data_IF_175808251087
#
_entry.id   IF_175808251087
#
_cell.length_a   1.000
_cell.length_b   1.000
_cell.length_c   1.000
_cell.angle_alpha   90.00
_cell.angle_beta   90.00
_cell.angle_gamma   90.00
#
_symmetry.space_group_name_H-M   'P 1'
#
loop_
_entity.id
_entity.type
_entity.pdbx_description
1 polymer ?
#
# COMPACT_ATOMS: atom_id res chain seq x y z
N UNK A 1 -10.25 -4.38 -16.92
CA UNK A 1 -8.81 -2.91 -17.71
C UNK A 1 -7.44 -2.81 -15.85
N UNK A 2 -8.57 -2.62 -15.21
CA UNK A 2 -7.52 -2.00 -13.56
C UNK A 2 -6.66 -3.54 -13.39
N UNK A 3 -7.31 -4.66 -13.07
CA UNK A 3 -6.58 -5.71 -12.22
C UNK A 3 -5.24 -5.79 -13.45
N UNK A 4 -5.42 -5.99 -14.66
CA UNK A 4 -4.32 -6.02 -15.66
C UNK A 4 -3.34 -5.10 -15.59
N UNK A 5 -3.84 -3.69 -15.36
CA UNK A 5 -2.46 -2.99 -14.99
C UNK A 5 -1.91 -2.99 -14.02
N UNK A 6 -2.67 -3.01 -12.64
CA UNK A 6 -2.35 -3.10 -11.04
C UNK A 6 -1.39 -4.16 -10.97
N UNK A 7 -1.11 -5.58 -11.86
CA UNK A 7 -0.73 -6.54 -12.25
C UNK A 7 0.65 -6.48 -12.89
N UNK A 8 0.87 -5.37 -14.14
CA UNK A 8 1.19 -5.96 -14.62
C UNK A 8 2.71 -4.78 -14.63
N UNK A 9 2.00 -3.52 -13.88
CA UNK A 9 3.20 -2.43 -12.98
C UNK A 9 3.48 -2.78 -11.68
N UNK A 10 2.71 -3.73 -11.11
CA UNK A 10 2.90 -4.04 -9.76
C UNK A 10 4.13 -5.19 -9.85
N UNK A 11 3.85 -6.41 -10.75
CA UNK A 11 4.70 -7.54 -10.88
C UNK A 11 6.04 -6.33 -11.75
N UNK A 12 6.16 -5.90 -12.16
CA UNK A 12 7.22 -4.80 -12.73
C UNK A 12 8.10 -4.32 -11.60
N UNK A 13 7.33 -3.60 -10.83
CA UNK A 13 8.32 -2.96 -9.75
C UNK A 13 8.68 -4.48 -8.48
N UNK A 14 7.70 -4.71 -8.30
CA UNK A 14 8.06 -5.98 -7.40
C UNK A 14 9.20 -7.16 -8.06
N UNK A 15 9.55 -7.14 -9.53
CA UNK A 15 10.50 -7.65 -10.11
C UNK A 15 12.13 -6.88 -10.08
N UNK A 16 12.05 -5.46 -10.27
CA UNK A 16 13.02 -4.83 -10.06
C UNK A 16 13.62 -4.57 -8.46
N UNK A 17 12.13 -4.79 -7.62
CA UNK A 17 12.69 -4.41 -6.22
C UNK A 17 13.62 -5.90 -5.66
N UNK A 18 13.27 -6.83 -6.05
CA UNK A 18 13.94 -8.52 -6.20
C UNK A 18 15.55 -8.12 -6.65
N UNK A 19 15.42 -7.95 -8.14
CA UNK A 19 17.05 -7.48 -8.86
C UNK A 19 17.60 -7.12 -8.19
N UNK A 20 17.02 -5.44 -7.89
CA UNK A 20 18.12 -4.48 -7.61
C UNK A 20 18.43 -4.45 -6.02
N UNK A 21 18.18 -5.83 -5.18
CA UNK A 21 17.80 -5.85 -3.70
C UNK A 21 17.39 -4.65 -2.99
N UNK A 22 16.22 -4.40 -3.76
CA UNK A 22 15.70 -2.84 -2.75
C UNK A 22 14.15 -3.53 -2.49
N UNK A 23 13.87 -4.27 -2.20
CA UNK A 23 12.69 -4.74 -1.76
C UNK A 23 12.01 -3.79 -0.14
N UNK A 24 12.86 -4.07 0.85
CA UNK A 24 12.65 -3.48 2.06
C UNK A 24 12.22 -2.08 1.61
N UNK A 25 13.21 -1.19 1.04
CA UNK A 25 13.36 0.26 1.02
C UNK A 25 12.18 0.89 -0.22
N UNK A 26 11.87 -0.26 -1.21
CA UNK A 26 10.54 0.05 -1.57
C UNK A 26 9.50 -0.11 -1.53
N UNK A 27 9.25 -1.22 -0.79
CA UNK A 27 8.23 -1.77 0.39
C UNK A 27 7.86 -0.61 1.36
N UNK A 28 8.35 0.29 2.01
CA UNK A 28 8.20 1.36 2.66
C UNK A 28 8.01 2.29 1.87
N UNK A 29 8.51 3.00 0.44
CA UNK A 29 7.81 3.85 0.00
C UNK A 29 6.92 3.85 -0.43
N UNK A 30 6.50 3.06 -0.88
CA UNK A 30 5.28 2.57 -1.68
C UNK A 30 4.32 2.43 -0.58
N UNK A 31 4.00 2.18 0.44
CA UNK A 31 3.43 2.69 1.28
C UNK A 31 2.86 3.92 1.62
N UNK A 32 4.43 4.75 1.73
CA UNK A 32 4.34 5.93 2.18
C UNK A 32 3.39 6.77 0.66
N UNK A 33 3.85 6.41 -0.36
CA UNK A 33 2.98 6.65 -1.29
C UNK A 33 1.70 6.29 -1.61
N UNK A 34 1.17 5.46 -1.57
CA UNK A 34 -0.20 5.06 -1.11
C UNK A 34 -0.99 6.07 -0.22
N UNK A 35 -0.35 6.39 0.86
CA UNK A 35 -1.23 6.85 2.11
C UNK A 35 -1.36 8.62 1.91
N UNK A 36 0.13 8.90 1.05
CA UNK A 36 -0.20 10.26 0.55
C UNK A 36 -1.09 10.53 -0.72
N UNK A 37 -1.37 9.53 -1.53
CA UNK A 37 -2.56 9.20 -2.58
C UNK A 37 -3.99 9.34 -2.06
N UNK A 38 -4.05 8.60 -1.06
CA UNK A 38 -5.18 8.57 -0.38
C UNK A 38 -5.68 9.85 0.67
N UNK A 39 -4.81 10.49 1.05
CA UNK A 39 -5.08 11.31 1.84
C UNK A 39 -5.33 12.78 0.97
N UNK A 40 -4.70 12.43 0.02
CA UNK A 40 -4.25 14.26 -1.07
C UNK A 40 -5.64 14.17 -2.30
N UNK A 41 -6.84 13.96 -1.86
CA UNK A 41 -7.95 13.89 -2.72
C UNK A 41 -7.80 15.29 -3.86
N UNK A 42 -7.28 16.57 -3.82
CA UNK A 42 -6.96 17.22 -4.72
C UNK A 42 -6.12 16.97 -5.40
N UNK A 43 -5.09 16.21 -5.64
CA UNK A 43 -3.79 16.06 -6.34
C UNK A 43 -4.72 14.93 -7.30
N UNK A 44 -5.17 13.64 -6.78
CA UNK A 44 -6.15 13.00 -7.34
C UNK A 44 -7.12 13.66 -8.11
N UNK A 45 -7.92 14.66 -7.93
CA UNK A 45 -9.02 15.80 -8.98
C UNK A 45 -8.13 16.50 -9.91
N UNK A 46 -6.54 16.90 -10.12
CA UNK A 46 -5.80 17.45 -10.85
C UNK A 46 -5.33 16.69 -11.88
N UNK A 47 -4.74 15.27 -11.15
CA UNK A 47 -4.09 14.12 -12.35
C UNK A 47 -5.46 13.66 -12.92
N UNK A 48 -6.63 13.76 -12.50
CA UNK A 48 -7.82 12.89 -13.47
C UNK A 48 -8.16 14.41 -14.46
N UNK A 49 -7.66 15.34 -13.90
CA UNK A 49 -8.44 16.50 -14.66
C UNK A 49 -7.93 16.70 -16.81
N UNK A 50 -9.32 16.52 -17.19
CA UNK A 50 -8.71 16.57 -18.80
C UNK A 50 -7.97 17.64 -19.36
N UNK A 51 -8.28 18.34 -18.32
CA UNK A 51 -7.69 20.08 -19.26
C UNK A 51 -6.60 19.87 -18.77
N UNK A 52 -5.93 19.31 -17.95
CA UNK A 52 -4.55 19.49 -17.45
C UNK A 52 -3.51 18.53 -18.18
N UNK A 53 -2.65 19.19 -19.32
CA UNK A 53 -2.16 18.29 -19.72
C UNK A 53 -0.83 17.29 -19.35
N UNK A 54 -0.27 16.12 -20.14
CA UNK A 54 0.34 15.03 -19.25
C UNK A 54 1.34 15.50 -18.78
N UNK A 55 2.26 16.47 -19.93
CA UNK A 55 3.94 16.96 -18.89
C UNK A 55 4.01 17.92 -17.98
N UNK A 56 2.29 18.63 -17.70
CA UNK A 56 1.98 19.07 -16.77
C UNK A 56 1.91 18.34 -15.62
N UNK A 57 1.06 17.03 -15.75
CA UNK A 57 0.69 16.10 -14.67
C UNK A 57 2.15 15.40 -14.16
N UNK A 58 2.97 15.22 -15.25
CA UNK A 58 4.43 14.41 -14.96
C UNK A 58 4.89 15.69 -13.52
N UNK A 59 5.17 16.95 -14.25
CA UNK A 59 6.16 17.75 -13.65
C UNK A 59 5.62 17.69 -11.87
N UNK A 60 4.21 17.62 -11.76
CA UNK A 60 3.43 17.74 -10.65
C UNK A 60 4.05 16.65 -9.85
N UNK A 61 3.97 15.37 -10.72
CA UNK A 61 4.77 14.20 -9.64
C UNK A 61 6.11 14.39 -9.61
N UNK A 62 6.59 14.75 -10.26
CA UNK A 62 7.90 15.55 -10.07
C UNK A 62 8.03 15.68 -8.78
N UNK A 63 7.43 17.31 -8.66
CA UNK A 63 7.89 18.04 -8.15
C UNK A 63 7.08 17.63 -6.30
N UNK A 64 6.20 16.61 -6.43
CA UNK A 64 6.01 16.29 -4.96
C UNK A 64 6.49 15.31 -4.54
N UNK A 65 7.35 14.32 -5.29
CA UNK A 65 7.64 13.21 -4.82
C UNK A 65 9.49 13.34 -4.73
N UNK A 66 10.17 13.45 -5.85
CA UNK A 66 11.06 14.03 -6.21
C UNK A 66 12.00 14.51 -5.24
N UNK A 67 12.78 13.20 -4.66
CA UNK A 67 13.67 13.89 -3.08
C UNK A 67 13.01 13.11 -1.70
N UNK A 68 12.20 12.67 -2.19
CA UNK A 68 11.02 12.31 -1.52
C UNK A 68 10.69 10.85 -1.14
N UNK A 69 11.39 10.26 -2.66
CA UNK A 69 10.96 8.73 -2.77
C UNK A 69 12.00 8.31 -3.51
N UNK A 70 12.40 7.20 -4.16
CA UNK A 70 13.63 7.14 -4.95
C UNK A 70 13.08 6.71 -6.18
N UNK A 71 13.76 7.44 -6.80
CA UNK A 71 14.14 7.64 -8.69
C UNK A 71 12.87 6.13 -9.36
N UNK A 72 13.43 5.20 -9.15
CA UNK A 72 12.28 3.71 -8.85
C UNK A 72 10.86 4.21 -9.08
N UNK A 73 10.52 4.65 -7.95
CA UNK A 73 8.58 5.10 -7.60
C UNK A 73 8.03 6.40 -8.53
N UNK A 74 8.97 7.19 -8.33
CA UNK A 74 9.16 8.60 -8.95
C UNK A 74 8.84 8.31 -10.46
N UNK A 75 9.76 7.19 -10.97
CA UNK A 75 9.88 6.83 -12.66
C UNK A 75 8.30 6.09 -12.98
N UNK A 76 8.14 5.36 -12.12
CA UNK A 76 6.49 4.83 -12.45
C UNK A 76 5.22 5.48 -12.11
N UNK A 77 5.23 6.44 -11.46
CA UNK A 77 4.09 7.41 -11.22
C UNK A 77 4.44 7.75 -12.51
N UNK A 78 5.28 8.68 -13.14
CA UNK A 78 5.46 9.23 -14.64
C UNK A 78 5.16 8.22 -15.43
N UNK A 79 5.14 7.24 -15.37
CA UNK A 79 5.22 6.15 -16.67
C UNK A 79 3.51 5.79 -16.72
N UNK A 80 2.65 5.85 -15.05
CA UNK A 80 1.56 5.65 -15.22
C UNK A 80 0.90 6.93 -15.31
N UNK A 81 1.15 8.39 -15.39
CA UNK A 81 0.55 9.79 -15.89
C UNK A 81 0.63 9.65 -17.59
N UNK A 82 1.71 8.88 -17.95
CA UNK A 82 2.08 8.74 -19.52
C UNK A 82 1.17 8.51 -20.19
N UNK A 83 0.60 6.95 -19.19
CA UNK A 83 0.13 6.29 -19.81
C UNK A 83 -1.46 6.53 -20.27
N UNK A 84 -1.93 6.98 -18.85
CA UNK A 84 -3.01 7.45 -18.59
C UNK A 84 -3.77 6.37 -17.87
N UNK A 85 -2.96 5.71 -16.88
CA UNK A 85 -3.30 5.21 -16.13
C UNK A 85 -3.09 5.51 -14.69
N UNK A 86 -2.73 6.90 -14.02
CA UNK A 86 -3.07 7.20 -13.03
C UNK A 86 -4.02 6.82 -12.31
N UNK A 87 -5.50 6.64 -12.81
CA UNK A 87 -6.32 6.07 -11.87
C UNK A 87 -6.37 4.44 -10.87
N UNK A 88 -5.29 4.04 -11.52
CA UNK A 88 -5.00 2.63 -11.06
C UNK A 88 -3.94 2.86 -10.36
N UNK A 89 -3.73 3.53 -9.97
CA UNK A 89 -2.21 3.61 -9.18
C UNK A 89 -2.10 3.01 -8.13
N UNK A 90 -3.65 3.35 -7.65
CA UNK A 90 -3.87 2.79 -5.83
C UNK A 90 -3.55 1.45 -5.94
N UNK A 91 -4.14 0.90 -6.86
CA UNK A 91 -4.37 -0.93 -6.91
C UNK A 91 -3.05 -0.97 -7.41
N UNK A 92 -1.84 -0.35 -8.38
CA UNK A 92 -0.67 -0.93 -8.16
C UNK A 92 0.08 -0.61 -7.50
N UNK A 93 0.01 0.13 -6.45
CA UNK A 93 0.65 0.81 -5.42
C UNK A 93 0.07 -0.78 -3.97
N UNK A 94 -0.84 -1.38 -4.04
CA UNK A 94 -1.56 -2.30 -3.22
C UNK A 94 -1.27 -3.28 -3.64
N UNK A 95 -1.19 -3.84 -5.28
CA UNK A 95 -0.83 -5.21 -5.12
C UNK A 95 0.33 -5.16 -5.15
N UNK A 96 1.63 -4.32 -5.79
CA UNK A 96 2.87 -4.70 -4.78
C UNK A 96 3.41 -4.82 -3.78
N UNK A 97 2.45 -3.87 -2.89
CA UNK A 97 2.69 -4.12 -1.47
C UNK A 97 2.24 -5.51 -1.09
N UNK A 98 0.81 -6.37 -1.36
CA UNK A 98 0.25 -7.41 -1.42
C UNK A 98 1.67 -8.34 -1.62
N UNK A 99 1.92 -8.54 -3.01
CA UNK A 99 3.16 -9.45 -3.46
C UNK A 99 4.57 -9.24 -2.25
N UNK A 100 5.07 -7.91 -2.33
CA UNK A 100 5.86 -8.24 -1.11
C UNK A 100 5.99 -8.56 0.21
N UNK A 101 4.44 -8.49 1.02
CA UNK A 101 3.84 -9.68 1.98
C UNK A 101 3.84 -10.89 1.83
N UNK A 102 3.47 -11.69 0.80
CA UNK A 102 3.71 -12.52 0.77
C UNK A 102 5.14 -13.24 0.31
N UNK A 103 6.10 -12.15 -0.62
CA UNK A 103 7.34 -13.07 -0.13
C UNK A 103 8.58 -12.98 0.63
N UNK A 104 7.65 -11.44 1.96
CA UNK A 104 8.61 -12.03 3.09
C UNK A 104 7.89 -13.02 4.09
N UNK A 105 6.79 -13.58 3.26
CA UNK A 105 5.98 -13.97 4.63
C UNK A 105 5.04 -13.43 5.56
N UNK A 106 4.46 -12.24 5.14
CA UNK A 106 3.94 -11.37 6.43
C UNK A 106 2.24 -12.06 6.43
N UNK A 107 1.98 -12.43 7.15
CA UNK A 107 0.13 -12.37 7.23
C UNK A 107 -0.45 -11.68 7.82
N UNK A 108 -1.59 -11.49 7.21
CA UNK A 108 -2.45 -10.16 8.29
C UNK A 108 -3.28 -11.03 8.52
N UNK A 109 -4.03 -10.55 9.99
CA UNK A 109 -4.99 -11.11 10.67
C UNK A 109 -5.75 -9.82 11.57
N UNK A 110 -7.23 -10.44 11.50
CA UNK A 110 -8.08 -9.35 11.67
C UNK A 110 -8.96 -10.07 13.22
N UNK A 111 -8.40 -9.17 14.61
CA UNK A 111 -8.63 -10.30 15.50
C UNK A 111 -10.14 -9.10 15.90
N UNK A 112 -11.03 -9.77 16.63
CA UNK A 112 -12.03 -8.86 16.90
C UNK A 112 -12.40 -9.54 18.09
N UNK A 113 -12.49 -8.85 19.44
CA UNK A 113 -12.75 -9.22 21.05
C UNK A 113 -13.73 -8.43 21.71
N UNK A 114 -14.44 -8.84 22.78
CA UNK A 114 -15.60 -8.33 23.25
C UNK A 114 -14.92 -7.61 23.88
N UNK A 115 -13.14 -7.79 24.79
CA UNK A 115 -13.02 -6.87 25.89
C UNK A 115 -11.56 -6.22 25.16
N UNK A 116 -11.05 -4.97 25.32
CA UNK A 116 -9.10 -5.11 24.99
C UNK A 116 -8.11 -6.01 25.62
N UNK A 117 -7.97 -6.79 24.85
CA UNK A 117 -6.90 -7.68 24.63
C UNK A 117 -5.64 -6.86 25.77
N UNK A 118 -5.30 -7.57 26.96
CA UNK A 118 -3.74 -7.40 27.24
C UNK A 118 -2.82 -7.63 26.19
N UNK A 119 -1.56 -6.95 26.62
CA UNK A 119 -0.23 -7.34 25.81
C UNK A 119 0.27 -8.80 25.94
N UNK A 120 -0.27 -9.86 27.16
CA UNK A 120 0.33 -10.80 26.94
C UNK A 120 -1.10 -11.62 26.06
N UNK A 121 -1.95 -11.37 25.90
CA UNK A 121 -3.07 -11.44 25.55
C UNK A 121 -2.67 -11.36 23.85
N UNK A 122 -2.56 -10.61 23.91
CA UNK A 122 -1.95 -10.12 22.24
C UNK A 122 -1.03 -10.60 21.68
N UNK A 123 0.36 -11.08 22.64
CA UNK A 123 1.41 -11.92 22.43
C UNK A 123 0.46 -13.28 21.54
N UNK A 124 0.09 -13.68 22.86
CA UNK A 124 -0.27 -15.07 22.73
C UNK A 124 -1.42 -15.51 21.44
N UNK A 125 -1.71 -14.69 20.93
CA UNK A 125 -2.64 -14.56 19.43
C UNK A 125 -1.56 -14.62 18.32
N UNK A 126 -0.83 -14.02 18.74
CA UNK A 126 0.36 -13.42 17.40
C UNK A 126 1.30 -15.08 17.21
N UNK A 127 1.62 -15.06 18.60
CA UNK A 127 2.02 -16.84 18.74
C UNK A 127 1.19 -17.93 18.01
N UNK A 128 0.23 -18.28 18.56
CA UNK A 128 -0.61 -18.93 18.17
C UNK A 128 -0.87 -18.54 16.36
N UNK A 129 -0.30 -17.47 16.11
CA UNK A 129 -0.52 -17.34 14.16
C UNK A 129 0.68 -17.76 13.40
N UNK A 130 1.48 -18.04 14.62
CA UNK A 130 2.58 -17.81 13.66
C UNK A 130 2.81 -19.25 13.87
N UNK A 131 2.83 -20.08 14.82
CA UNK A 131 2.73 -22.02 15.31
C UNK A 131 2.02 -22.12 13.94
N UNK A 132 1.02 -21.83 13.82
CA UNK A 132 0.04 -22.79 12.86
C UNK A 132 -0.37 -22.16 11.64
N UNK A 133 0.42 -21.19 11.32
CA UNK A 133 0.75 -21.31 9.32
C UNK A 133 2.16 -20.93 9.08
N UNK A 134 2.39 -20.78 8.02
CA UNK A 134 3.51 -20.51 7.26
C UNK A 134 4.53 -19.45 7.38
N UNK A 135 3.27 -18.53 7.72
CA UNK A 135 4.44 -16.86 8.03
C UNK A 135 5.41 -16.67 8.99
N UNK A 136 6.18 -16.06 8.76
CA UNK A 136 7.17 -15.90 9.81
C UNK A 136 6.29 -13.93 10.69
N UNK A 137 5.50 -13.46 10.51
CA UNK A 137 5.51 -12.22 10.93
C UNK A 137 4.12 -11.75 10.70
N UNK A 138 2.86 -11.31 11.67
CA UNK A 138 1.73 -10.99 10.90
C UNK A 138 1.75 -9.24 11.32
N UNK A 139 0.80 -9.07 10.59
CA UNK A 139 -0.36 -7.64 10.71
C UNK A 139 -1.30 -7.90 11.43
N UNK A 140 -1.59 -7.45 12.53
CA UNK A 140 -2.40 -8.02 13.60
C UNK A 140 -3.51 -6.14 13.79
N UNK A 141 -4.69 -6.72 12.88
CA UNK A 141 -5.59 -5.42 13.25
C UNK A 141 -6.76 -5.87 14.47
N UNK A 142 -6.45 -5.15 15.72
CA UNK A 142 -7.12 -5.19 16.53
C UNK A 142 -8.80 -4.95 16.84
N UNK A 143 -9.32 -4.85 17.11
CA UNK A 143 -10.96 -4.68 17.21
C UNK A 143 -11.70 -4.36 18.39
N UNK A 144 -12.09 -3.77 19.38
CA UNK A 144 -13.04 -4.23 20.56
C UNK A 144 -14.12 -3.54 20.68
N UNK A 145 -15.06 -4.22 20.46
CA UNK A 145 -16.58 -4.31 20.13
C UNK A 145 -17.00 -3.23 21.60
N UNK A 146 -16.54 -3.52 22.67
CA UNK A 146 -16.74 -2.67 23.59
C UNK A 146 -16.66 -0.94 23.35
N UNK A 147 -15.60 -0.99 22.44
CA UNK A 147 -15.32 0.73 21.84
C UNK A 147 -16.02 0.68 20.59
N UNK A 148 -16.23 0.10 20.48
CA UNK A 148 -17.53 0.32 19.20
C UNK A 148 -18.68 0.11 18.75
N UNK A 149 -19.38 -0.91 19.67
CA UNK A 149 -20.60 -1.03 20.53
C UNK A 149 -21.12 0.39 20.31
N UNK A 150 -20.90 1.13 21.20
CA UNK A 150 -21.93 2.04 21.36
C UNK A 150 -22.15 2.70 20.24
N UNK A 151 -21.51 2.96 19.54
CA UNK A 151 -21.59 3.71 18.58
C UNK A 151 -22.77 2.88 17.99
N UNK A 152 -23.93 4.18 17.60
CA UNK A 152 -24.86 3.94 17.22
C UNK A 152 -24.90 3.07 16.15
N UNK A 153 -24.15 2.80 15.81
CA UNK A 153 -24.60 2.47 14.96
C UNK A 153 -25.63 1.75 14.92
N UNK A 154 -25.52 2.60 15.40
CA UNK A 154 -26.05 2.28 15.61
C UNK A 154 -27.03 3.14 15.14
#
# INVERSE_FOLDING_TARGET
>A
MAKLVSKTYGDALFALAVEEHMVDPLYEEAQAVAQILRENTELTRLMNHPKIEKEEKVRLIEDIFKGRIGDELVGLLRMLVQKGHYKETDQVFTYFIDRVKEYKKIGTAYVTSAMELTPQQKQAVEQKLLDTTKYVQFEIHYTCLLYTSPSPRD
#
